data_IF_285423969825
#
_entry.id   IF_285423969825
#
_cell.length_a   1.000
_cell.length_b   1.000
_cell.length_c   1.000
_cell.angle_alpha   90.00
_cell.angle_beta   90.00
_cell.angle_gamma   90.00
#
_symmetry.space_group_name_H-M   'P 1'
#
loop_
_entity.id
_entity.type
_entity.pdbx_description
1 polymer ?
#
# COMPACT_ATOMS: atom_id res chain seq x y z
N UNK A 1 32.17 50.59 -47.88
CA UNK A 1 30.89 50.56 -47.04
C UNK A 1 30.69 48.96 -46.96
N UNK A 2 32.11 48.27 -46.76
CA UNK A 2 31.76 46.35 -46.65
C UNK A 2 32.15 46.23 -45.37
N UNK A 3 32.67 46.90 -44.77
CA UNK A 3 33.08 46.88 -43.49
C UNK A 3 32.21 46.47 -41.87
N UNK A 4 31.13 47.12 -42.34
CA UNK A 4 29.79 47.48 -41.10
C UNK A 4 28.83 45.89 -41.22
N UNK A 5 29.02 45.49 -42.15
CA UNK A 5 28.07 44.25 -41.63
C UNK A 5 28.19 43.01 -41.39
N UNK A 6 29.80 42.99 -41.17
CA UNK A 6 30.11 41.87 -40.56
C UNK A 6 30.09 41.69 -39.04
N UNK A 7 29.71 42.15 -38.25
CA UNK A 7 29.26 42.50 -36.80
C UNK A 7 27.81 42.70 -36.34
N UNK A 8 26.58 42.80 -37.88
CA UNK A 8 25.53 42.54 -37.30
C UNK A 8 24.84 41.31 -37.12
N UNK A 9 23.81 40.56 -36.01
CA UNK A 9 23.40 39.33 -36.18
C UNK A 9 22.56 38.95 -37.60
N UNK A 10 22.64 38.22 -37.95
CA UNK A 10 21.57 37.82 -39.42
C UNK A 10 20.28 37.80 -39.31
N UNK A 11 19.65 37.95 -39.93
CA UNK A 11 18.09 37.22 -39.57
C UNK A 11 17.79 36.14 -38.76
N UNK A 12 16.67 36.39 -37.78
CA UNK A 12 16.46 35.27 -36.79
C UNK A 12 16.02 33.92 -37.69
N UNK A 13 14.97 34.39 -38.57
CA UNK A 13 14.52 33.21 -39.50
C UNK A 13 15.69 32.02 -40.22
N UNK A 14 16.46 33.02 -40.88
CA UNK A 14 17.85 32.64 -40.85
C UNK A 14 18.77 31.69 -40.41
N UNK A 15 18.85 31.96 -39.29
CA UNK A 15 19.47 31.29 -38.31
C UNK A 15 18.87 30.58 -37.85
N UNK A 16 17.55 30.59 -37.40
CA UNK A 16 16.96 29.18 -36.85
C UNK A 16 16.70 27.86 -38.11
N UNK A 17 16.64 28.35 -39.41
CA UNK A 17 16.54 27.52 -40.80
C UNK A 17 17.82 27.13 -40.95
N UNK A 18 19.55 27.66 -40.52
CA UNK A 18 20.64 27.30 -40.78
C UNK A 18 21.27 26.30 -39.31
N UNK A 19 20.38 26.26 -38.16
CA UNK A 19 20.43 25.76 -36.47
C UNK A 19 19.59 24.21 -37.19
N UNK A 20 18.07 24.17 -38.12
CA UNK A 20 17.52 23.34 -38.55
C UNK A 20 18.40 22.82 -39.13
N UNK A 21 19.23 22.41 -40.41
CA UNK A 21 20.29 22.08 -41.35
C UNK A 21 21.10 21.72 -40.20
N UNK A 22 21.23 22.55 -39.33
CA UNK A 22 22.83 21.78 -38.69
C UNK A 22 23.96 22.43 -39.10
N UNK A 23 23.79 23.75 -39.64
CA UNK A 23 24.51 24.69 -39.99
C UNK A 23 25.49 25.31 -38.96
N UNK A 24 27.14 25.72 -39.05
CA UNK A 24 27.28 26.80 -37.74
C UNK A 24 27.04 28.10 -37.80
N UNK A 25 26.48 28.72 -36.70
CA UNK A 25 25.41 30.23 -36.71
C UNK A 25 26.21 30.73 -35.28
N UNK A 26 26.76 31.95 -35.71
CA UNK A 26 27.38 32.90 -34.47
C UNK A 26 26.16 33.86 -33.68
N UNK A 27 25.61 32.75 -32.89
CA UNK A 27 24.81 33.25 -31.52
C UNK A 27 25.36 34.61 -31.03
N UNK A 28 26.10 34.54 -30.57
CA UNK A 28 26.86 35.59 -29.53
C UNK A 28 26.65 37.14 -30.98
N UNK A 29 26.24 36.85 -32.18
CA UNK A 29 25.70 38.17 -32.44
C UNK A 29 24.80 38.80 -31.83
N UNK A 30 23.68 38.33 -31.15
CA UNK A 30 22.39 38.24 -30.49
C UNK A 30 22.56 38.80 -29.43
N UNK A 31 23.28 40.36 -28.95
CA UNK A 31 23.66 40.65 -27.81
C UNK A 31 22.29 40.83 -26.83
N UNK A 32 21.01 41.73 -27.40
CA UNK A 32 20.29 42.66 -26.25
C UNK A 32 19.19 41.36 -25.86
N UNK A 33 18.15 41.77 -24.87
CA UNK A 33 17.26 40.84 -24.59
C UNK A 33 16.10 40.61 -25.58
N UNK A 34 16.07 41.77 -26.16
CA UNK A 34 14.91 41.42 -27.43
C UNK A 34 15.41 40.50 -28.44
N UNK A 35 16.66 40.93 -28.66
CA UNK A 35 17.10 40.15 -30.07
C UNK A 35 16.98 38.77 -29.75
N UNK A 36 17.59 38.12 -28.27
CA UNK A 36 17.65 36.86 -27.67
C UNK A 36 15.88 36.36 -28.01
N UNK A 37 15.25 37.06 -27.29
CA UNK A 37 12.97 36.49 -27.22
C UNK A 37 13.10 36.54 -28.71
N UNK A 38 13.52 37.49 -29.59
CA UNK A 38 13.22 37.34 -31.20
C UNK A 38 13.84 36.14 -31.85
N UNK A 39 14.56 35.29 -31.14
CA UNK A 39 15.55 34.77 -32.23
C UNK A 39 14.99 32.97 -31.17
N UNK A 40 14.52 33.58 -30.04
CA UNK A 40 13.84 31.97 -29.18
C UNK A 40 12.06 31.99 -29.81
N UNK A 41 11.29 32.95 -30.52
CA UNK A 41 10.12 33.09 -31.43
C UNK A 41 10.58 32.36 -32.38
N UNK A 42 11.44 32.68 -32.89
CA UNK A 42 11.81 32.22 -34.23
C UNK A 42 11.54 30.78 -34.20
N UNK A 43 12.59 30.23 -33.22
CA UNK A 43 12.82 29.06 -33.17
C UNK A 43 11.91 28.09 -32.31
N UNK A 44 10.64 28.54 -31.62
CA UNK A 44 9.80 27.83 -31.27
C UNK A 44 8.73 27.78 -32.34
N UNK A 45 8.70 29.20 -33.12
CA UNK A 45 7.67 28.83 -34.56
C UNK A 45 8.64 27.59 -35.44
N UNK A 46 9.69 27.10 -35.48
CA UNK A 46 10.49 26.20 -36.30
C UNK A 46 9.84 24.54 -35.80
N UNK A 47 9.18 24.27 -34.65
CA UNK A 47 8.75 23.04 -34.24
C UNK A 47 9.60 22.23 -33.52
N UNK A 48 11.04 22.42 -33.83
CA UNK A 48 12.09 21.45 -33.53
C UNK A 48 12.39 22.10 -32.16
N UNK A 49 12.55 20.73 -31.36
CA UNK A 49 13.75 20.45 -30.27
C UNK A 49 14.85 21.02 -29.69
N UNK A 50 15.56 20.86 -30.64
CA UNK A 50 16.72 20.94 -30.97
C UNK A 50 17.43 22.43 -31.22
N UNK A 51 16.53 22.69 -32.14
CA UNK A 51 17.10 24.35 -32.45
C UNK A 51 16.29 24.85 -31.31
N UNK A 52 15.22 24.52 -30.36
CA UNK A 52 14.28 25.49 -29.37
C UNK A 52 15.96 25.17 -28.20
N UNK A 53 16.19 24.12 -28.03
CA UNK A 53 17.53 24.10 -27.24
C UNK A 53 18.77 24.48 -27.33
N UNK A 54 19.38 24.62 -28.72
CA UNK A 54 20.31 25.44 -29.30
C UNK A 54 20.31 26.70 -28.47
N UNK A 55 18.88 27.54 -29.10
CA UNK A 55 18.57 28.60 -28.56
C UNK A 55 18.60 29.26 -26.99
N UNK A 56 17.90 28.14 -26.28
CA UNK A 56 18.11 28.29 -24.93
C UNK A 56 19.14 28.21 -23.95
N UNK A 57 19.69 27.21 -24.55
CA UNK A 57 21.24 27.10 -23.63
C UNK A 57 22.17 27.89 -24.24
N UNK A 58 22.11 28.61 -25.64
CA UNK A 58 22.66 29.91 -25.70
C UNK A 58 22.04 31.38 -24.68
N UNK A 59 20.77 31.09 -24.62
CA UNK A 59 20.21 32.46 -23.81
C UNK A 59 20.75 32.17 -21.97
N UNK A 60 20.61 30.76 -21.61
CA UNK A 60 21.13 30.49 -20.23
C UNK A 60 22.79 30.85 -20.27
N UNK A 61 23.60 30.82 -21.23
CA UNK A 61 24.76 31.36 -20.93
C UNK A 61 24.93 32.80 -20.88
N UNK A 62 24.25 33.45 -21.54
CA UNK A 62 24.60 34.56 -21.92
C UNK A 62 23.52 35.54 -20.96
N UNK A 63 22.78 35.06 -20.35
CA UNK A 63 21.88 36.11 -18.77
C UNK A 63 22.12 35.27 -17.81
N UNK A 64 21.75 36.57 -16.85
CA UNK A 64 21.44 36.31 -15.72
C UNK A 64 20.25 35.08 -14.86
N UNK A 65 20.69 34.19 -14.13
CA UNK A 65 19.67 33.21 -13.64
C UNK A 65 18.16 33.33 -13.58
N UNK A 66 18.50 35.01 -12.93
CA UNK A 66 16.65 35.21 -12.78
C UNK A 66 16.38 35.70 -14.08
N UNK A 67 17.10 36.64 -15.00
CA UNK A 67 16.45 36.75 -16.54
C UNK A 67 15.92 35.71 -17.09
N UNK A 68 16.79 34.54 -17.13
CA UNK A 68 16.45 33.58 -17.66
C UNK A 68 15.13 32.23 -17.23
N UNK A 69 14.79 32.71 -15.73
CA UNK A 69 13.82 31.97 -15.04
C UNK A 69 12.71 32.72 -15.91
N UNK A 70 12.61 34.57 -16.02
CA UNK A 70 11.62 35.44 -16.66
C UNK A 70 11.22 34.94 -17.92
N UNK A 71 12.31 34.48 -19.09
CA UNK A 71 12.10 34.24 -20.22
C UNK A 71 11.27 32.50 -20.14
N UNK A 72 12.15 31.97 -19.95
CA UNK A 72 11.38 30.67 -19.59
C UNK A 72 9.63 30.64 -19.01
N UNK A 73 8.97 31.36 -18.23
CA UNK A 73 7.87 32.00 -17.78
C UNK A 73 7.34 32.56 -18.68
N UNK A 74 7.68 33.20 -19.51
CA UNK A 74 6.99 33.84 -20.86
C UNK A 74 7.24 33.26 -21.92
N UNK A 75 7.58 31.87 -21.89
CA UNK A 75 7.80 30.95 -23.40
C UNK A 75 7.52 29.57 -22.96
N UNK A 76 6.53 29.62 -22.61
CA UNK A 76 5.95 28.12 -21.99
C UNK A 76 6.57 26.84 -22.54
N UNK A 77 6.46 26.97 -24.33
CA UNK A 77 6.96 25.76 -25.80
C UNK A 77 8.51 25.85 -25.36
N UNK A 78 9.37 26.77 -24.86
CA UNK A 78 10.77 26.63 -24.42
C UNK A 78 10.60 25.78 -23.37
N UNK A 79 10.11 26.40 -22.39
CA UNK A 79 10.19 25.61 -21.04
C UNK A 79 10.21 24.45 -21.12
N UNK A 80 9.10 23.55 -21.46
CA UNK A 80 8.61 22.81 -21.77
C UNK A 80 10.06 21.69 -22.36
N UNK A 81 10.49 22.15 -23.79
CA UNK A 81 11.59 21.58 -24.24
C UNK A 81 12.95 21.20 -23.39
N UNK A 82 13.06 22.67 -22.83
CA UNK A 82 13.87 22.33 -21.45
C UNK A 82 13.75 21.63 -19.98
N UNK A 83 12.95 21.46 -19.70
CA UNK A 83 12.12 20.68 -18.80
C UNK A 83 12.51 19.30 -19.35
N UNK A 84 12.23 18.68 -20.81
CA UNK A 84 12.31 17.50 -21.55
C UNK A 84 14.10 16.92 -21.28
N UNK A 85 14.39 17.97 -21.13
CA UNK A 85 16.03 17.88 -21.54
C UNK A 85 17.02 17.44 -20.41
N UNK A 86 15.93 18.54 -18.97
CA UNK A 86 16.80 18.10 -17.98
C UNK A 86 16.09 17.04 -17.28
N UNK A 87 15.25 16.21 -17.46
CA UNK A 87 14.72 15.23 -17.35
C UNK A 87 15.60 13.67 -17.68
N UNK A 88 15.48 14.12 -19.78
CA UNK A 88 16.86 13.23 -20.51
C UNK A 88 17.89 12.99 -19.32
N UNK A 89 18.69 14.63 -19.34
CA UNK A 89 19.76 14.66 -18.66
C UNK A 89 19.68 14.10 -17.52
N UNK A 90 19.03 13.71 -16.72
CA UNK A 90 18.98 13.20 -15.69
C UNK A 90 19.44 14.19 -14.05
N UNK A 91 19.22 15.61 -14.59
CA UNK A 91 19.52 16.74 -13.69
C UNK A 91 18.76 17.39 -13.16
N UNK A 92 18.45 16.68 -12.25
CA UNK A 92 17.13 16.44 -11.25
C UNK A 92 17.46 18.26 -10.23
N UNK A 93 18.41 18.30 -9.78
CA UNK A 93 18.72 19.87 -9.50
C UNK A 93 17.98 21.33 -9.96
N UNK A 94 18.90 20.99 -11.14
CA UNK A 94 18.24 21.89 -12.34
C UNK A 94 16.79 21.97 -12.54
N UNK A 95 16.07 20.77 -12.54
CA UNK A 95 14.81 20.31 -12.90
C UNK A 95 13.75 20.71 -11.85
N UNK A 96 14.18 20.60 -10.89
CA UNK A 96 13.52 20.73 -9.93
C UNK A 96 13.65 22.68 -9.28
N UNK A 97 14.43 23.22 -9.72
CA UNK A 97 14.59 24.45 -9.36
C UNK A 97 14.07 25.11 -10.53
N UNK A 98 13.83 25.02 -11.41
CA UNK A 98 13.00 24.94 -13.12
C UNK A 98 11.94 25.09 -12.65
N UNK A 99 11.42 23.91 -12.42
CA UNK A 99 9.89 23.56 -11.96
C UNK A 99 8.89 24.40 -10.95
N UNK A 100 9.80 24.39 -9.85
CA UNK A 100 9.40 25.60 -9.03
C UNK A 100 9.61 27.04 -9.29
N UNK A 101 10.48 27.52 -9.72
CA UNK A 101 10.31 28.38 -10.39
C UNK A 101 9.33 29.23 -11.61
N UNK A 102 9.16 27.94 -12.06
CA UNK A 102 7.55 28.11 -13.15
C UNK A 102 6.29 28.09 -12.25
N UNK A 103 6.07 27.88 -11.07
CA UNK A 103 5.17 27.84 -10.54
C UNK A 103 4.66 26.00 -10.32
N UNK A 104 5.52 25.08 -10.99
CA UNK A 104 5.36 24.00 -10.78
C UNK A 104 5.63 22.98 -9.98
N UNK A 105 5.32 23.53 -8.45
CA UNK A 105 5.86 23.00 -7.32
C UNK A 105 5.60 21.36 -7.20
N UNK A 106 4.23 21.29 -7.27
CA UNK A 106 3.69 19.55 -7.59
C UNK A 106 4.47 19.06 -8.07
N UNK A 107 4.89 19.37 -9.23
CA UNK A 107 5.59 18.05 -10.29
C UNK A 107 7.14 18.14 -9.65
N UNK A 108 7.87 19.65 -9.30
CA UNK A 108 8.73 19.19 -8.92
C UNK A 108 9.00 18.50 -7.62
N UNK A 109 7.83 18.65 -6.39
CA UNK A 109 7.46 18.06 -5.12
C UNK A 109 7.94 16.44 -5.30
N UNK A 110 7.16 15.91 -6.94
CA UNK A 110 6.68 14.34 -7.49
C UNK A 110 8.37 14.10 -7.98
N UNK A 111 9.46 15.15 -8.54
CA UNK A 111 10.51 14.65 -9.02
C UNK A 111 11.31 14.40 -7.70
N UNK A 112 11.26 15.41 -6.53
CA UNK A 112 11.87 14.84 -5.35
C UNK A 112 11.78 13.40 -4.60
N UNK A 113 10.16 13.14 -4.56
CA UNK A 113 9.74 11.82 -4.27
C UNK A 113 10.35 10.60 -4.64
N UNK A 114 10.42 10.52 -6.57
CA UNK A 114 10.52 9.55 -6.89
C UNK A 114 12.19 9.51 -6.73
N UNK A 115 13.14 10.23 -6.85
CA UNK A 115 14.40 10.56 -6.51
C UNK A 115 14.63 9.77 -5.03
N UNK A 116 13.77 10.16 -3.83
CA UNK A 116 13.88 9.43 -3.17
C UNK A 116 13.44 7.80 -2.86
N UNK A 117 12.89 7.37 -3.63
CA UNK A 117 12.34 5.70 -4.01
C UNK A 117 13.12 5.20 -4.68
N UNK A 118 14.34 5.85 -5.71
CA UNK A 118 15.09 4.99 -6.59
C UNK A 118 16.61 4.81 -5.38
N UNK A 119 16.35 5.31 -4.26
CA UNK A 119 17.52 5.26 -3.63
C UNK A 119 17.88 3.95 -3.42
N UNK A 120 19.18 3.69 -3.22
CA UNK A 120 19.60 2.16 -3.34
C UNK A 120 19.88 1.92 -2.02
N UNK A 121 19.73 2.44 -0.54
CA UNK A 121 19.28 1.81 0.54
C UNK A 121 18.53 2.74 1.22
N UNK A 122 17.70 2.42 2.38
CA UNK A 122 16.78 2.71 3.40
C UNK A 122 17.43 4.03 4.18
N UNK A 123 18.36 4.05 4.32
CA UNK A 123 19.48 4.92 5.00
C UNK A 123 19.04 6.23 3.91
N UNK A 124 19.64 6.11 2.86
CA UNK A 124 19.81 7.18 1.46
C UNK A 124 18.01 7.31 1.23
N UNK A 125 17.07 6.75 1.27
CA UNK A 125 15.92 6.55 0.91
C UNK A 125 15.42 8.05 2.55
N UNK A 126 15.13 7.44 3.52
CA UNK A 126 14.94 8.41 4.54
C UNK A 126 15.76 9.57 4.93
N UNK A 127 16.94 10.27 4.12
CA UNK A 127 17.46 11.06 4.52
C UNK A 127 16.41 12.09 3.31
N UNK A 128 16.37 11.33 1.96
CA UNK A 128 15.77 11.66 1.05
C UNK A 128 14.46 12.57 1.04
N UNK A 129 13.98 11.85 1.57
CA UNK A 129 12.19 11.78 2.65
C UNK A 129 12.14 12.94 3.21
N UNK A 130 13.17 13.10 4.36
CA UNK A 130 13.33 13.90 4.93
C UNK A 130 14.02 15.51 4.11
N UNK A 131 14.24 15.79 3.64
CA UNK A 131 15.22 16.71 2.61
C UNK A 131 13.52 16.93 2.01
N UNK A 132 12.59 15.95 0.93
CA UNK A 132 11.62 16.80 0.36
C UNK A 132 10.35 17.31 1.37
N UNK A 133 10.06 16.61 2.80
CA UNK A 133 9.43 16.71 3.43
C UNK A 133 9.91 18.19 4.52
N UNK A 134 11.03 19.00 3.79
CA UNK A 134 11.62 20.09 4.10
C UNK A 134 11.75 21.02 3.43
N UNK A 135 11.59 20.72 2.13
CA UNK A 135 11.89 21.40 0.98
C UNK A 135 10.49 21.85 -0.02
N UNK A 136 10.53 21.08 -1.25
CA UNK A 136 9.17 21.00 -1.97
C UNK A 136 8.19 21.05 -1.65
N UNK A 137 7.71 19.96 -0.46
CA UNK A 137 6.53 19.54 0.44
C UNK A 137 6.17 20.51 1.36
N UNK A 138 7.08 21.74 1.42
CA UNK A 138 6.44 22.84 2.34
C UNK A 138 5.63 23.82 1.85
N UNK A 139 5.36 23.13 0.40
CA UNK A 139 4.17 24.17 -0.37
C UNK A 139 2.57 24.13 0.53
N UNK A 140 2.15 25.10 0.76
CA UNK A 140 0.89 25.48 1.55
C UNK A 140 -0.02 24.58 0.49
N UNK A 141 -0.50 23.94 -0.62
CA UNK A 141 -0.80 23.88 -1.33
C UNK A 141 -1.03 21.71 -1.40
N UNK A 142 0.21 21.43 -0.89
CA UNK A 142 0.40 20.52 -0.66
C UNK A 142 0.94 19.34 0.82
N UNK A 143 0.17 20.08 1.59
CA UNK A 143 -0.43 19.63 3.00
C UNK A 143 -0.84 18.33 2.79
N UNK A 144 -1.63 17.65 2.07
CA UNK A 144 -2.14 16.19 2.04
C UNK A 144 -1.26 15.34 1.61
N UNK A 145 -0.35 15.92 0.44
CA UNK A 145 0.97 14.87 0.21
C UNK A 145 1.60 15.24 0.52
N UNK A 146 2.12 15.86 1.51
CA UNK A 146 3.22 16.22 2.41
C UNK A 146 3.19 15.11 4.13
N UNK A 147 1.88 15.07 4.60
CA UNK A 147 1.13 13.88 5.20
C UNK A 147 1.25 12.74 5.17
N UNK A 148 0.90 12.19 3.73
CA UNK A 148 1.07 11.09 2.59
C UNK A 148 2.37 10.54 2.71
N UNK A 149 3.37 11.50 2.15
CA UNK A 149 4.98 11.09 2.35
C UNK A 149 5.48 11.41 4.19
N UNK A 150 5.01 11.98 4.97
CA UNK A 150 5.64 11.98 6.27
C UNK A 150 4.75 10.60 6.87
N UNK A 151 3.96 10.17 6.94
CA UNK A 151 3.30 8.60 7.10
C UNK A 151 4.38 7.41 6.43
N UNK A 152 4.28 7.66 5.43
CA UNK A 152 5.15 6.52 4.64
C UNK A 152 6.58 7.07 5.48
N UNK A 153 7.34 7.64 5.62
CA UNK A 153 8.33 7.75 5.96
C UNK A 153 8.69 7.65 7.47
N UNK A 154 7.41 7.55 8.56
CA UNK A 154 7.66 7.25 9.96
C UNK A 154 7.32 5.42 9.91
N UNK A 155 6.60 5.09 8.93
CA UNK A 155 6.39 3.34 8.48
C UNK A 155 7.64 2.65 8.05
N UNK A 156 8.62 3.60 7.50
CA UNK A 156 9.68 3.13 7.19
C UNK A 156 10.73 3.18 8.37
N UNK A 157 10.57 4.34 8.77
CA UNK A 157 12.07 4.37 10.15
C UNK A 157 11.13 3.32 11.03
N UNK A 158 9.56 3.34 11.56
CA UNK A 158 9.50 1.78 12.29
C UNK A 158 9.78 0.60 12.03
N UNK A 159 9.85 0.17 10.49
CA UNK A 159 10.09 -0.96 10.04
C UNK A 159 11.60 -1.36 9.72
N UNK A 160 12.60 -0.36 9.38
CA UNK A 160 14.01 -0.23 9.82
C UNK A 160 14.31 -0.89 11.18
N UNK A 161 13.46 0.06 12.12
CA UNK A 161 14.24 -0.47 13.66
C UNK A 161 13.38 -2.01 13.73
N UNK A 162 12.17 -2.21 13.50
CA UNK A 162 11.93 -3.92 13.74
C UNK A 162 13.07 -4.59 13.19
N UNK A 163 13.21 -4.42 11.98
CA UNK A 163 14.01 -5.74 10.88
C UNK A 163 15.37 -5.47 11.97
N UNK A 164 15.83 -4.80 12.43
CA UNK A 164 17.20 -4.33 12.97
C UNK A 164 17.09 -5.39 14.47
N UNK A 165 16.21 -5.19 15.27
CA UNK A 165 15.90 -5.87 16.40
C UNK A 165 16.05 -7.61 16.08
N UNK A 166 14.46 -7.52 15.01
CA UNK A 166 14.47 -8.95 14.44
C UNK A 166 15.59 -9.68 13.86
N UNK A 167 16.02 -9.08 13.60
CA UNK A 167 17.23 -9.53 12.77
C UNK A 167 18.66 -10.50 13.72
N UNK A 168 18.00 -10.10 15.18
CA UNK A 168 18.79 -10.60 15.82
C UNK A 168 18.05 -11.94 16.90
N UNK A 169 17.14 -11.88 16.81
CA UNK A 169 15.86 -12.48 17.57
C UNK A 169 16.41 -14.40 17.34
N UNK A 170 16.36 -15.05 17.64
CA UNK A 170 16.97 -16.71 17.93
C UNK A 170 15.33 -17.37 18.46
N UNK A 171 14.42 -16.64 18.67
CA UNK A 171 13.28 -17.24 19.32
C UNK A 171 12.87 -18.51 18.32
N UNK A 172 12.11 -19.37 19.15
CA UNK A 172 11.48 -20.47 18.51
C UNK A 172 10.49 -20.21 17.08
N UNK A 173 10.14 -18.62 17.72
CA UNK A 173 8.78 -18.27 16.42
C UNK A 173 9.36 -18.26 15.32
N UNK A 174 10.48 -17.52 15.26
CA UNK A 174 11.87 -16.97 14.12
C UNK A 174 12.10 -18.67 13.51
N UNK A 175 12.13 -19.55 14.10
CA UNK A 175 12.46 -20.97 13.31
C UNK A 175 11.31 -21.84 12.78
N UNK A 176 10.26 -21.44 13.78
CA UNK A 176 8.52 -22.15 13.09
C UNK A 176 8.36 -21.30 11.90
N UNK A 177 8.45 -20.02 12.02
CA UNK A 177 8.06 -18.66 11.05
C UNK A 177 9.52 -17.96 10.52
N UNK A 178 10.26 -18.57 9.44
CA UNK A 178 11.27 -18.08 9.08
C UNK A 178 11.12 -16.93 8.12
N UNK A 179 11.43 -15.90 8.24
CA UNK A 179 11.69 -14.32 7.25
C UNK A 179 12.01 -15.21 5.75
N UNK A 180 10.95 -14.48 4.87
CA UNK A 180 11.41 -15.07 3.26
C UNK A 180 12.14 -13.74 2.68
N UNK A 181 11.67 -12.39 3.15
CA UNK A 181 12.08 -10.83 2.98
C UNK A 181 12.04 -10.11 3.99
N UNK A 182 12.69 -8.87 3.31
CA UNK A 182 12.62 -7.93 4.28
C UNK A 182 11.42 -7.50 4.40
N UNK A 183 11.09 -6.78 5.87
CA UNK A 183 9.87 -5.95 6.12
C UNK A 183 9.91 -4.38 5.73
N UNK A 184 11.04 -4.05 5.65
CA UNK A 184 11.22 -2.49 5.09
C UNK A 184 10.62 -2.45 3.20
N UNK A 185 10.10 -1.24 3.71
CA UNK A 185 9.06 -1.07 2.11
C UNK A 185 7.87 -1.91 2.33
N UNK A 186 7.47 -2.72 3.12
CA UNK A 186 6.16 -3.51 2.68
C UNK A 186 4.91 -2.49 3.19
N UNK A 187 3.96 -2.80 2.81
CA UNK A 187 2.64 -2.22 2.51
C UNK A 187 2.62 -1.81 4.63
N UNK A 188 2.06 -0.80 5.22
CA UNK A 188 0.84 -1.19 6.29
C UNK A 188 0.73 -2.18 6.67
N UNK A 189 -0.42 -3.22 5.81
CA UNK A 189 -1.25 -4.13 6.25
C UNK A 189 -0.34 -5.25 6.45
N UNK A 190 0.86 -5.18 5.76
CA UNK A 190 1.57 -6.22 5.82
C UNK A 190 2.32 -6.48 6.92
N UNK A 191 3.08 -4.96 7.42
CA UNK A 191 3.89 -4.63 8.59
C UNK A 191 2.72 -5.04 9.65
N UNK A 192 1.32 -4.57 9.81
CA UNK A 192 0.33 -5.46 10.75
C UNK A 192 0.03 -6.60 10.71
N UNK A 193 0.29 -7.65 9.66
CA UNK A 193 0.61 -8.77 9.61
C UNK A 193 1.57 -9.58 10.26
N UNK A 194 3.09 -8.82 10.12
CA UNK A 194 3.90 -9.35 10.33
C UNK A 194 4.09 -9.32 11.97
N UNK A 195 3.69 -7.83 12.94
CA UNK A 195 3.76 -7.58 13.78
C UNK A 195 2.62 -8.70 14.57
N UNK A 196 1.83 -8.87 14.18
CA UNK A 196 0.70 -9.92 14.71
C UNK A 196 1.09 -11.25 14.66
N UNK A 197 2.33 -11.54 13.76
CA UNK A 197 2.99 -12.68 14.00
C UNK A 197 3.83 -13.00 14.29
N UNK A 198 5.33 -12.20 14.81
CA UNK A 198 5.73 -12.09 15.84
C UNK A 198 5.62 -11.16 17.11
N UNK A 199 5.28 -10.40 17.36
CA UNK A 199 5.01 -9.69 18.60
C UNK A 199 3.65 -9.44 19.08
N UNK A 200 2.86 -10.78 18.75
CA UNK A 200 1.61 -10.23 19.11
C UNK A 200 1.62 -10.21 20.71
N UNK A 201 2.06 -11.37 21.32
CA UNK A 201 2.14 -11.11 23.13
C UNK A 201 2.82 -10.04 23.80
N UNK A 202 3.19 -9.27 22.85
CA UNK A 202 4.26 -7.67 23.35
C UNK A 202 3.22 -6.71 23.74
N UNK A 203 3.94 -5.98 24.65
CA UNK A 203 3.30 -4.90 25.70
C UNK A 203 2.95 -4.11 24.27
N UNK A 204 1.46 -3.25 24.61
CA UNK A 204 1.28 -2.32 24.00
C UNK A 204 2.22 -0.87 23.59
N UNK A 205 3.37 -0.85 25.20
CA UNK A 205 4.62 -0.33 24.79
C UNK A 205 5.52 0.02 24.12
N UNK A 206 5.34 -1.72 23.29
CA UNK A 206 6.39 -1.85 22.39
C UNK A 206 6.10 -1.82 20.99
N UNK A 207 7.14 -0.88 20.66
CA UNK A 207 7.12 -0.74 19.03
C UNK A 207 7.07 -1.18 17.79
N UNK A 208 7.20 -2.92 17.98
CA UNK A 208 6.21 -3.88 17.15
C UNK A 208 5.59 -4.35 17.30
N UNK A 209 4.87 -4.17 18.82
CA UNK A 209 3.51 -4.48 19.23
C UNK A 209 2.39 -4.10 18.09
N UNK A 210 1.06 -4.98 17.45
CA UNK A 210 0.28 -4.47 16.48
C UNK A 210 -0.98 -3.46 17.20
N UNK A 211 -0.91 -3.39 18.16
CA UNK A 211 -1.65 -2.05 18.28
C UNK A 211 -0.43 -0.68 18.46
N UNK A 212 1.08 -0.66 18.76
CA UNK A 212 1.60 0.44 17.98
C UNK A 212 1.69 0.86 16.57
N UNK A 213 1.54 -0.74 16.08
CA UNK A 213 1.76 -0.75 14.34
C UNK A 213 0.43 0.11 13.66
N UNK A 214 -1.02 -0.51 14.27
CA UNK A 214 -2.32 0.40 14.02
C UNK A 214 -2.42 1.65 14.37
N UNK A 215 -1.64 1.91 15.30
CA UNK A 215 -1.91 3.72 15.75
C UNK A 215 -0.92 4.41 14.75
N UNK A 216 0.14 3.81 14.70
CA UNK A 216 1.34 4.37 13.66
C UNK A 216 0.76 4.00 11.94
N UNK A 217 -0.18 3.44 11.34
CA UNK A 217 -0.29 3.33 10.37
C UNK A 217 -2.03 4.04 10.48
N UNK A 218 -2.77 4.83 11.14
CA UNK A 218 -4.12 4.57 11.17
C UNK A 218 -4.83 3.73 10.82
N UNK A 219 -4.63 2.50 10.99
CA UNK A 219 -5.27 1.25 10.51
C UNK A 219 -6.43 1.04 11.61
N UNK A 220 -7.77 0.64 10.87
CA UNK A 220 -8.53 -0.15 11.84
C UNK A 220 -9.05 -1.10 12.53
N UNK A 221 -9.80 -0.83 13.52
CA UNK A 221 -10.01 -2.64 14.49
C UNK A 221 -10.50 -3.49 13.86
N UNK A 222 -10.97 -3.12 12.22
CA UNK A 222 -11.35 -4.74 11.86
C UNK A 222 -9.83 -5.48 11.18
N UNK A 223 -9.41 -4.23 10.79
CA UNK A 223 -7.97 -4.62 10.13
C UNK A 223 -7.07 -5.79 11.18
N UNK A 224 -6.61 -4.77 12.73
CA UNK A 224 -6.38 -5.59 13.46
C UNK A 224 -6.82 -6.65 13.98
N UNK A 225 -8.06 -6.94 13.92
CA UNK A 225 -8.87 -8.57 14.29
C UNK A 225 -8.59 -9.34 13.08
N UNK A 226 -8.60 -9.06 11.88
CA UNK A 226 -8.56 -9.62 10.64
C UNK A 226 -7.15 -10.49 10.26
N UNK A 227 -6.09 -9.16 10.92
CA UNK A 227 -4.88 -9.73 10.49
C UNK A 227 -3.96 -10.75 11.62
N UNK A 228 -4.47 -10.62 13.40
CA UNK A 228 -4.23 -11.36 14.45
C UNK A 228 -4.92 -12.65 14.26
N UNK A 229 -5.97 -12.71 13.48
CA UNK A 229 -6.55 -13.96 13.60
C UNK A 229 -5.95 -14.70 12.56
N UNK A 230 -5.84 -14.35 11.21
CA UNK A 230 -4.89 -15.28 10.35
C UNK A 230 -3.66 -15.41 10.58
N UNK A 231 -3.09 -14.71 11.86
CA UNK A 231 -1.53 -15.18 12.22
C UNK A 231 -1.67 -16.13 13.57
N UNK A 232 -2.63 -15.97 14.19
CA UNK A 232 -3.38 -17.10 15.29
C UNK A 232 -3.49 -18.40 14.61
N UNK A 233 -4.31 -18.24 13.62
CA UNK A 233 -4.72 -19.71 12.46
C UNK A 233 -3.53 -20.15 12.15
N UNK A 234 -2.62 -19.34 12.21
CA UNK A 234 -1.57 -20.28 11.11
C UNK A 234 -0.48 -20.95 12.45
N UNK A 235 -0.41 -20.11 13.99
CA UNK A 235 -0.06 -20.58 14.89
C UNK A 235 -0.86 -21.53 15.58
N UNK A 236 -1.74 -21.71 15.02
CA UNK A 236 -3.13 -22.87 15.83
C UNK A 236 -3.13 -22.48 17.48
N UNK A 237 -2.90 -21.22 17.05
CA UNK A 237 -3.66 -20.54 19.02
C UNK A 237 -5.14 -20.45 19.15
N UNK A 238 -5.75 -21.49 18.68
CA UNK A 238 -7.35 -21.52 19.21
C UNK A 238 -7.95 -20.64 20.15
N UNK A 239 -7.66 -21.07 21.14
CA UNK A 239 -7.85 -20.18 22.10
C UNK A 239 -7.44 -18.39 22.63
N UNK A 240 -6.93 -18.07 21.78
CA UNK A 240 -6.59 -16.51 21.42
C UNK A 240 -7.49 -16.05 20.13
N UNK A 241 -7.73 -16.99 19.26
CA UNK A 241 -8.58 -16.60 18.01
C UNK A 241 -10.13 -16.37 18.80
N UNK A 242 -10.74 -17.21 20.11
CA UNK A 242 -11.59 -17.73 20.49
C UNK A 242 -11.52 -16.08 21.28
N UNK A 243 -10.91 -15.84 22.07
CA UNK A 243 -10.78 -14.51 22.96
C UNK A 243 -11.06 -13.57 22.02
N UNK A 244 -10.66 -13.27 20.96
CA UNK A 244 -10.30 -11.91 20.09
C UNK A 244 -11.97 -11.94 19.43
N UNK A 245 -12.42 -13.01 18.87
CA UNK A 245 -14.04 -12.81 18.49
C UNK A 245 -14.47 -12.94 19.51
N UNK A 246 -14.60 -12.87 21.04
CA UNK A 246 -15.51 -12.71 22.04
C UNK A 246 -14.76 -12.20 23.41
N UNK A 247 -14.14 -10.60 23.26
CA UNK A 247 -13.55 -10.40 24.71
C UNK A 247 -14.11 -10.75 25.51
N UNK A 248 -15.37 -10.49 25.72
CA UNK A 248 -15.94 -11.14 27.08
C UNK A 248 -16.04 -12.62 27.35
N UNK A 249 -14.87 -13.04 27.80
CA UNK A 249 -14.90 -14.51 28.11
C UNK A 249 -16.32 -15.10 28.80
N UNK A 250 -16.44 -16.26 27.94
CA UNK A 250 -17.21 -17.23 28.27
C UNK A 250 -16.58 -18.12 29.03
N UNK A 251 -16.76 -18.28 30.45
CA UNK A 251 -16.08 -18.92 31.71
C UNK A 251 -17.35 -19.89 31.61
N UNK A 252 -17.04 -21.36 31.37
CA UNK A 252 -17.99 -22.52 31.14
C UNK A 252 -18.36 -22.81 32.33
N UNK A 253 -19.09 -21.69 33.36
CA UNK A 253 -19.91 -22.63 34.22
C UNK A 253 -20.82 -22.01 34.91
N UNK A 254 -21.63 -20.55 33.92
CA UNK A 254 -22.96 -20.31 34.13
C UNK A 254 -23.80 -19.51 32.32
N UNK A 255 -25.01 -20.63 32.93
CA UNK A 255 -26.05 -21.03 31.75
C UNK A 255 -26.36 -19.47 30.69
N UNK A 256 -26.24 -19.96 29.21
CA UNK A 256 -26.99 -18.88 28.63
C UNK A 256 -26.65 -17.74 28.68
N UNK A 257 -25.40 -17.34 28.48
CA UNK A 257 -25.18 -15.68 28.02
C UNK A 257 -24.30 -16.03 26.42
N UNK A 258 -25.33 -15.55 25.62
CA UNK A 258 -25.32 -15.58 23.91
C UNK A 258 -23.83 -14.13 24.09
N UNK A 259 -22.36 -14.58 24.12
CA UNK A 259 -21.55 -13.63 24.26
C UNK A 259 -21.57 -13.07 22.65
N UNK A 260 -22.14 -11.80 22.45
CA UNK A 260 -22.23 -11.85 20.86
C UNK A 260 -20.98 -11.90 20.34
N UNK A 261 -20.22 -12.49 19.55
CA UNK A 261 -18.92 -12.51 18.84
C UNK A 261 -19.26 -11.18 17.89
N UNK A 262 -18.26 -10.63 18.09
CA UNK A 262 -18.08 -10.09 16.98
C UNK A 262 -18.33 -9.96 15.49
N UNK A 263 -19.64 -10.63 15.61
CA UNK A 263 -19.60 -10.77 14.11
C UNK A 263 -19.32 -10.49 13.17
N UNK A 264 -19.61 -8.62 13.28
CA UNK A 264 -19.54 -7.38 12.43
C UNK A 264 -18.08 -6.79 12.02
N UNK A 265 -17.03 -8.08 12.10
CA UNK A 265 -16.00 -7.44 12.12
C UNK A 265 -14.94 -7.93 11.22
N UNK A 266 -15.73 -9.63 10.66
CA UNK A 266 -15.13 -10.64 9.61
C UNK A 266 -16.39 -11.40 9.42
N UNK A 267 -16.33 -11.46 8.10
CA UNK A 267 -17.15 -11.86 7.37
C UNK A 267 -16.80 -13.78 8.35
N UNK A 268 -18.27 -14.39 8.93
CA UNK A 268 -18.49 -15.49 9.37
C UNK A 268 -17.81 -16.51 8.36
N UNK A 269 -18.42 -16.75 7.34
CA UNK A 269 -18.06 -17.56 5.87
C UNK A 269 -16.54 -17.64 5.46
N UNK A 270 -15.92 -16.49 5.93
CA UNK A 270 -14.82 -16.58 5.29
C UNK A 270 -13.47 -16.64 6.89
N UNK A 271 -14.57 -16.43 7.70
CA UNK A 271 -13.50 -16.88 8.88
C UNK A 271 -13.13 -18.58 8.76
N UNK A 272 -14.69 -19.05 8.63
CA UNK A 272 -14.87 -20.81 8.83
C UNK A 272 -13.67 -21.24 7.46
N UNK A 273 -13.70 -20.56 6.22
CA UNK A 273 -12.77 -21.26 5.41
C UNK A 273 -11.37 -21.05 5.97
N UNK A 274 -10.62 -19.78 6.50
CA UNK A 274 -9.81 -19.09 7.18
C UNK A 274 -9.06 -20.39 8.27
N UNK A 275 -9.97 -20.89 9.02
CA UNK A 275 -9.51 -21.81 10.20
C UNK A 275 -9.82 -22.79 9.66
N UNK A 276 -9.85 -23.66 8.44
CA UNK A 276 -9.86 -24.37 7.94
C UNK A 276 -8.84 -24.74 6.36
N UNK A 277 -7.78 -23.56 6.51
CA UNK A 277 -6.80 -23.29 5.62
C UNK A 277 -5.16 -24.13 5.99
N UNK A 278 -5.32 -24.22 7.18
CA UNK A 278 -3.89 -24.48 7.79
C UNK A 278 -3.97 -26.17 7.73
N UNK A 279 -2.96 -27.08 8.30
CA UNK A 279 -2.76 -28.52 8.12
C UNK A 279 -3.93 -28.96 9.64
N UNK A 280 -3.57 -27.99 10.51
CA UNK A 280 -3.87 -28.45 11.77
C UNK A 280 -5.62 -27.78 11.58
N UNK A 281 -6.47 -29.00 12.33
CA UNK A 281 -7.77 -28.70 12.53
C UNK A 281 -8.15 -28.23 13.97
N UNK A 282 -9.28 -26.74 13.17
CA UNK A 282 -9.17 -26.31 14.70
C UNK A 282 -10.43 -26.62 15.59
N UNK A 283 -10.46 -27.38 17.01
CA UNK A 283 -11.49 -27.63 17.81
C UNK A 283 -13.15 -27.76 17.56
N UNK A 284 -13.60 -28.73 17.08
CA UNK A 284 -14.97 -29.28 16.77
C UNK A 284 -15.48 -28.15 17.25
N UNK A 285 -15.42 -27.75 18.49
CA UNK A 285 -16.24 -27.46 19.17
C UNK A 285 -16.73 -26.04 19.64
N UNK A 286 -15.18 -25.28 18.50
CA UNK A 286 -14.53 -23.99 17.95
C UNK A 286 -15.84 -23.59 17.24
N UNK A 287 -15.60 -24.66 16.18
CA UNK A 287 -16.39 -24.63 14.82
C UNK A 287 -18.15 -24.38 15.04
N UNK A 288 -18.47 -25.37 16.22
CA UNK A 288 -19.75 -25.61 16.55
C UNK A 288 -20.27 -24.18 17.05
N UNK A 289 -19.43 -23.59 17.82
CA UNK A 289 -19.87 -22.49 18.74
C UNK A 289 -20.09 -21.11 17.48
N UNK A 290 -19.23 -21.10 16.54
CA UNK A 290 -19.35 -20.37 15.40
C UNK A 290 -20.35 -20.30 14.51
N UNK A 291 -20.38 -21.58 14.40
CA UNK A 291 -21.66 -21.93 13.11
C UNK A 291 -22.93 -21.93 13.61
N UNK A 292 -23.10 -21.85 15.10
CA UNK A 292 -24.53 -21.38 15.90
C UNK A 292 -25.09 -20.16 15.41
N UNK A 293 -23.62 -19.44 15.53
CA UNK A 293 -23.94 -17.89 15.54
C UNK A 293 -24.50 -17.02 14.17
N UNK A 294 -24.53 -18.11 13.09
CA UNK A 294 -24.82 -17.82 11.82
C UNK A 294 -26.74 -17.89 11.67
N UNK A 295 -26.99 -16.15 10.72
CA UNK A 295 -27.94 -16.12 10.74
C UNK A 295 -28.62 -16.83 9.92
N UNK A 296 -28.63 -17.18 8.86
CA UNK A 296 -28.94 -18.06 7.70
C UNK A 296 -28.86 -19.37 8.11
N UNK A 297 -30.17 -19.90 8.09
CA UNK A 297 -30.05 -21.64 8.16
C UNK A 297 -29.22 -22.19 7.15
N UNK A 298 -29.68 -22.09 6.04
CA UNK A 298 -28.99 -22.83 5.10
C UNK A 298 -27.44 -22.71 4.64
N UNK A 299 -26.89 -21.62 4.95
CA UNK A 299 -25.63 -21.58 5.04
C UNK A 299 -24.89 -22.32 6.23
N UNK A 300 -25.57 -22.41 7.47
CA UNK A 300 -25.47 -22.73 8.87
C UNK A 300 -24.93 -24.63 8.49
N UNK A 301 -26.17 -25.10 8.12
CA UNK A 301 -26.35 -26.34 7.65
C UNK A 301 -25.30 -26.48 6.80
N UNK A 302 -24.99 -26.14 5.26
CA UNK A 302 -24.39 -26.23 4.69
C UNK A 302 -23.09 -26.57 5.07
N UNK A 303 -22.49 -25.14 5.86
CA UNK A 303 -21.30 -25.39 6.54
C UNK A 303 -20.96 -25.99 7.66
N UNK A 304 -21.69 -26.28 8.40
CA UNK A 304 -22.03 -27.77 9.45
C UNK A 304 -21.33 -29.18 9.05
N UNK A 305 -22.38 -29.17 8.03
CA UNK A 305 -21.85 -30.49 6.92
C UNK A 305 -21.02 -30.80 6.13
N UNK A 306 -19.74 -29.45 5.99
CA UNK A 306 -19.14 -29.22 5.10
C UNK A 306 -17.69 -29.85 6.33
N UNK A 307 -17.68 -28.97 7.37
CA UNK A 307 -16.79 -29.55 8.31
C UNK A 307 -16.92 -30.72 9.47
N UNK A 308 -18.37 -31.30 9.11
CA UNK A 308 -18.83 -32.44 9.92
C UNK A 308 -18.68 -32.39 11.54
N UNK A 309 -19.94 -30.75 11.57
CA UNK A 309 -19.99 -30.17 12.78
C UNK A 309 -21.37 -31.02 13.12
N UNK A 310 -21.65 -32.19 13.68
CA UNK A 310 -22.44 -33.30 13.60
C UNK A 310 -23.62 -32.74 14.49
N UNK A 311 -23.36 -32.02 15.94
CA UNK A 311 -24.13 -31.62 16.70
C UNK A 311 -25.19 -30.44 16.44
N UNK A 312 -24.44 -29.67 15.33
CA UNK A 312 -25.49 -28.39 14.63
C UNK A 312 -25.93 -28.61 13.31
N UNK A 313 -25.30 -30.16 12.52
CA UNK A 313 -26.51 -30.56 11.65
C UNK A 313 -27.94 -31.43 12.31
N UNK A 314 -27.35 -31.85 13.53
CA UNK A 314 -28.40 -32.73 13.93
C UNK A 314 -29.72 -31.30 14.84
N UNK A 315 -28.96 -30.47 15.38
CA UNK A 315 -29.79 -28.89 15.79
C UNK A 315 -30.73 -29.02 14.24
N UNK A 316 -29.77 -28.38 12.99
CA UNK A 316 -30.67 -27.65 11.95
C UNK A 316 -31.46 -28.33 11.36
N UNK A 317 -31.63 -29.78 11.28
CA UNK A 317 -32.05 -30.44 10.63
C UNK A 317 -33.40 -30.86 11.46
N UNK A 318 -33.38 -30.90 12.76
CA UNK A 318 -34.09 -30.84 13.41
C UNK A 318 -35.80 -29.84 13.61
N UNK A 319 -34.98 -29.02 13.62
CA UNK A 319 -35.42 -27.57 13.50
C UNK A 319 -36.04 -27.21 12.16
N UNK A 320 -35.60 -27.84 10.98
CA UNK A 320 -36.07 -27.80 9.81
C UNK A 320 -37.48 -28.90 9.89
N UNK A 321 -37.12 -29.99 10.86
CA UNK A 321 -37.70 -31.41 10.39
C UNK A 321 -37.37 -32.50 9.35
N UNK A 322 -36.31 -32.06 9.10
CA UNK A 322 -35.85 -32.59 7.66
C UNK A 322 -35.37 -33.69 7.98
N UNK A 323 -35.97 -35.37 7.92
CA UNK A 323 -35.77 -36.34 8.53
C UNK A 323 -34.98 -36.95 7.31
N UNK A 324 -35.00 -37.08 6.09
CA UNK A 324 -34.21 -37.01 4.65
C UNK A 324 -32.95 -36.67 4.75
N UNK A 325 -33.22 -35.55 4.87
CA UNK A 325 -31.51 -34.99 5.15
C UNK A 325 -30.47 -35.12 6.23
N UNK A 326 -31.39 -35.76 7.66
CA UNK A 326 -30.46 -36.09 8.42
C UNK A 326 -29.99 -37.99 7.55
N UNK A 327 -31.17 -38.06 7.48
CA UNK A 327 -30.85 -39.76 7.01
C UNK A 327 -29.12 -39.73 5.80
N UNK A 328 -29.29 -38.90 4.97
CA UNK A 328 -28.66 -39.20 3.94
C UNK A 328 -27.10 -38.27 4.43
N UNK A 329 -27.23 -37.78 5.70
CA UNK A 329 -26.25 -37.29 6.70
C UNK A 329 -25.45 -38.52 7.21
N UNK A 330 -26.59 -39.26 8.10
CA UNK A 330 -25.95 -40.49 8.81
C UNK A 330 -24.80 -41.51 7.61
N UNK A 331 -25.21 -41.49 6.49
CA UNK A 331 -25.05 -42.16 5.39
C UNK A 331 -23.02 -41.83 5.18
N UNK A 332 -22.87 -40.32 5.28
CA UNK A 332 -21.96 -40.07 4.80
C UNK A 332 -20.75 -39.86 6.39
N UNK A 333 -21.16 -40.51 7.25
CA UNK A 333 -20.39 -40.32 8.38
C UNK A 333 -20.01 -41.82 8.81
N UNK A 334 -18.24 -42.11 9.39
CA UNK A 334 -17.95 -43.53 9.19
C UNK A 334 -18.94 -44.19 10.22
N UNK A 335 -19.27 -45.31 9.63
CA UNK A 335 -19.85 -46.14 10.67
C UNK A 335 -19.24 -46.17 12.32
N UNK A 336 -20.32 -46.57 13.23
CA UNK A 336 -19.83 -46.61 14.67
C UNK A 336 -18.91 -46.29 15.16
N UNK A 337 -19.02 -44.72 14.71
CA UNK A 337 -18.46 -43.22 15.26
C UNK A 337 -19.26 -42.38 15.72
N UNK A 338 -18.97 -41.37 17.05
CA UNK A 338 -19.68 -40.99 18.05
C UNK A 338 -20.33 -40.49 17.43
N UNK A 339 -20.22 -39.79 16.37
CA UNK A 339 -21.04 -38.63 15.29
C UNK A 339 -22.04 -39.73 14.57
N UNK A 340 -21.91 -40.39 14.25
CA UNK A 340 -22.70 -41.88 13.96
C UNK A 340 -24.10 -42.50 14.50
N UNK A 341 -23.33 -42.57 15.83
CA UNK A 341 -24.17 -42.86 16.71
C UNK A 341 -25.04 -41.41 17.47
N UNK A 342 -24.41 -40.31 17.55
CA UNK A 342 -25.23 -39.24 17.82
C UNK A 342 -26.03 -38.40 17.10
N UNK A 343 -26.04 -39.53 15.52
CA UNK A 343 -26.80 -38.54 14.65
C UNK A 343 -28.25 -39.73 14.49
N UNK A 344 -27.49 -41.09 14.95
CA UNK A 344 -28.90 -42.08 14.92
C UNK A 344 -29.78 -42.61 15.60
N UNK A 345 -29.16 -42.22 17.15
CA UNK A 345 -30.17 -41.33 18.03
C UNK A 345 -30.93 -40.37 18.17
N UNK A 346 -30.48 -39.41 17.27
CA UNK A 346 -31.48 -38.63 17.11
C UNK A 346 -32.76 -38.75 16.26
N UNK A 347 -32.20 -39.52 15.05
CA UNK A 347 -32.80 -40.04 13.84
C UNK A 347 -34.38 -41.02 14.64
N UNK A 348 -34.12 -41.90 15.88
CA UNK A 348 -34.57 -42.70 16.33
C UNK A 348 -35.08 -42.41 17.80
N UNK A 349 -35.23 -40.77 18.11
CA UNK A 349 -35.83 -39.94 18.72
C UNK A 349 -37.57 -39.83 18.94
N UNK A 350 -38.32 -40.40 19.51
CA UNK A 350 -39.86 -40.63 19.27
C UNK A 350 -40.33 -39.48 19.33
N UNK A 351 -39.78 -38.43 20.12
CA UNK A 351 -40.22 -36.94 21.17
C UNK A 351 -39.79 -35.91 19.17
N UNK A 352 -39.45 -36.31 18.51
CA UNK A 352 -38.86 -35.52 17.15
C UNK A 352 -39.92 -35.92 16.20
N UNK A 353 -40.13 -34.07 15.96
CA UNK A 353 -41.39 -34.04 14.89
C UNK A 353 -40.84 -34.16 13.34
N UNK A 354 -40.78 -34.69 12.49
CA UNK A 354 -40.50 -34.73 11.52
C UNK A 354 -41.45 -34.53 10.07
N UNK A 355 -40.79 -34.17 9.26
CA UNK A 355 -41.82 -33.56 8.45
C UNK A 355 -41.73 -34.59 6.81
#
# INVERSE_FOLDING_TARGET
MIRAERYKAPDVRETTRRLFMNEPVALDLYKSKAEKLALLDAAIEMIDGNVILAVVFFIQRTVSESIFREILLQKPKAAEQYIQYLKDAKNVDELMTTMCALGRTTEAAMVEFNVAMEAKTVTQKVILLKKALGSTFLDPNLQMEREQVRRYLDLVERQTQIEVTDSQDKSKLFTDYPKNASLIGQPAIHTLYYSCLYHHDDPTTAQASPQAIKDLCHLNDKQLTWMSIQTLVKQNRWLDIEKALCPRSLIPNLGKTSGYLKANVVPMVHLLRLLHLDKAQPPKDLVCRLLRTLPNMNDKLRFAEKYMATEVVIECTQQQKDRTRLEAYLKKLTPHSSDHYKTLAALNNSNAKWK
#
